data_IF_052466648826
#
_entry.id   IF_052466648826
#
_cell.length_a   1.000
_cell.length_b   1.000
_cell.length_c   1.000
_cell.angle_alpha   90.00
_cell.angle_beta   90.00
_cell.angle_gamma   90.00
#
_symmetry.space_group_name_H-M   'P 1'
#
loop_
_entity.id
_entity.type
_entity.pdbx_description
1 polymer ?
#
# COMPACT_ATOMS: atom_id res chain seq x y z
N UNK A 1 21.06 -1.37 25.09
CA UNK A 1 20.92 -0.99 23.88
C UNK A 1 19.59 -0.27 23.72
N UNK A 2 19.66 0.92 23.33
CA UNK A 2 18.08 1.35 22.57
C UNK A 2 17.31 0.74 21.48
N UNK A 3 15.87 0.48 21.27
CA UNK A 3 15.81 0.10 19.68
C UNK A 3 15.99 0.16 18.95
N UNK A 4 16.48 1.23 18.58
CA UNK A 4 17.32 1.81 17.63
C UNK A 4 18.61 0.66 17.21
N UNK A 5 19.38 1.21 18.63
CA UNK A 5 20.58 0.34 18.62
C UNK A 5 20.48 -1.42 18.22
N UNK A 6 19.52 -1.96 18.50
CA UNK A 6 19.00 -3.04 18.15
C UNK A 6 18.70 -3.57 16.57
N UNK A 7 18.07 -2.41 16.24
CA UNK A 7 17.74 -2.79 14.79
C UNK A 7 18.71 -2.42 14.09
N UNK A 8 20.04 -1.21 14.22
CA UNK A 8 20.81 -0.94 13.39
C UNK A 8 21.67 -2.78 13.73
N UNK A 9 22.39 -3.14 14.69
CA UNK A 9 23.17 -4.22 14.70
C UNK A 9 22.30 -5.20 13.91
N UNK A 10 21.10 -5.90 14.22
CA UNK A 10 20.27 -6.65 13.38
C UNK A 10 20.31 -6.59 11.82
N UNK A 11 20.14 -5.03 10.97
CA UNK A 11 20.33 -4.80 10.15
C UNK A 11 21.72 -5.26 9.45
N UNK A 12 23.19 -5.39 10.64
CA UNK A 12 24.34 -5.39 10.01
C UNK A 12 24.80 -6.89 9.85
N UNK A 13 23.98 -7.77 10.96
CA UNK A 13 23.81 -9.04 10.67
C UNK A 13 23.37 -10.27 9.96
N UNK A 14 22.21 -9.31 9.48
CA UNK A 14 21.96 -10.46 8.08
C UNK A 14 22.56 -10.60 7.25
N UNK A 15 22.95 -12.05 7.10
CA UNK A 15 23.90 -12.50 6.24
C UNK A 15 23.01 -12.69 4.50
N UNK A 16 23.39 -11.71 3.92
CA UNK A 16 22.75 -10.93 2.90
C UNK A 16 23.54 -12.34 1.51
N UNK A 17 24.56 -13.46 1.94
CA UNK A 17 24.82 -14.14 1.12
C UNK A 17 24.28 -15.18 0.50
N UNK A 18 23.20 -15.63 0.78
CA UNK A 18 21.79 -16.07 -0.39
C UNK A 18 21.12 -15.49 -1.18
N UNK A 19 21.33 -13.86 -1.16
CA UNK A 19 21.13 -13.17 -1.89
C UNK A 19 22.25 -12.67 -3.15
N UNK A 20 23.02 -13.43 -2.69
CA UNK A 20 23.98 -12.85 -3.58
C UNK A 20 25.59 -14.51 -3.54
N UNK A 21 24.62 -15.17 -5.08
CA UNK A 21 25.59 -15.92 -5.69
C UNK A 21 24.95 -16.27 -6.77
N UNK A 22 24.52 -15.83 -8.08
CA UNK A 22 25.49 -16.59 -9.69
C UNK A 22 26.28 -15.68 -10.24
N UNK A 23 27.76 -16.47 -10.33
CA UNK A 23 28.90 -15.85 -11.41
C UNK A 23 28.89 -14.90 -12.97
N UNK A 24 30.06 -14.17 -12.07
CA UNK A 24 30.87 -13.33 -12.75
C UNK A 24 30.57 -13.80 -14.69
N UNK A 25 30.23 -13.28 -15.01
CA UNK A 25 30.17 -13.42 -16.56
C UNK A 25 30.51 -12.07 -16.69
N UNK A 26 31.26 -11.59 -17.62
CA UNK A 26 31.32 -10.56 -18.32
C UNK A 26 30.99 -9.60 -18.14
N UNK A 27 31.94 -8.29 -17.54
CA UNK A 27 31.65 -6.47 -17.39
C UNK A 27 30.81 -5.94 -18.65
N UNK A 28 29.05 -6.16 -18.60
CA UNK A 28 28.58 -5.32 -18.61
C UNK A 28 27.28 -5.29 -18.11
N UNK A 29 26.64 -4.19 -17.99
CA UNK A 29 25.11 -4.04 -17.21
C UNK A 29 24.18 -5.08 -16.55
N UNK A 30 24.76 -5.33 -15.01
CA UNK A 30 23.65 -5.83 -14.37
C UNK A 30 23.57 -5.08 -13.19
N UNK A 31 22.56 -4.09 -13.77
CA UNK A 31 21.29 -3.69 -12.67
C UNK A 31 21.25 -4.18 -11.49
N UNK A 32 20.87 -4.73 -10.26
CA UNK A 32 19.51 -4.98 -9.51
C UNK A 32 18.41 -4.31 -9.45
N UNK A 33 17.87 -4.98 -9.97
CA UNK A 33 16.15 -4.42 -10.54
C UNK A 33 15.39 -4.81 -9.74
N UNK A 34 15.44 -4.61 -8.07
CA UNK A 34 14.59 -4.66 -6.91
C UNK A 34 14.67 -3.26 -6.71
N UNK A 35 13.92 -2.47 -5.88
CA UNK A 35 14.16 -1.47 -5.43
C UNK A 35 14.49 0.18 -6.29
N UNK A 36 13.89 0.26 -7.55
CA UNK A 36 13.47 1.53 -8.18
C UNK A 36 13.61 2.13 -7.26
N UNK A 37 14.21 3.26 -6.81
CA UNK A 37 13.78 4.29 -6.20
C UNK A 37 13.17 5.06 -6.99
N UNK A 38 12.20 5.85 -6.27
CA UNK A 38 11.40 6.11 -7.13
C UNK A 38 11.73 7.54 -7.69
N UNK A 39 12.75 7.69 -8.45
CA UNK A 39 13.98 8.48 -9.35
C UNK A 39 12.12 8.99 -10.42
N UNK A 40 11.58 8.38 -10.56
CA UNK A 40 10.45 8.51 -11.56
C UNK A 40 9.03 8.06 -10.99
N UNK A 41 8.50 9.50 -11.11
CA UNK A 41 6.91 9.58 -10.65
C UNK A 41 6.40 8.23 -11.66
N UNK A 42 6.09 7.46 -11.22
CA UNK A 42 5.22 6.15 -12.14
C UNK A 42 3.66 6.86 -11.70
N UNK A 43 3.27 7.06 -13.18
CA UNK A 43 1.95 8.17 -13.40
C UNK A 43 1.05 6.51 -13.72
N UNK A 44 -0.31 6.77 -12.80
CA UNK A 44 -1.36 6.16 -12.50
C UNK A 44 -1.98 5.88 -14.15
N UNK A 45 -2.18 6.72 -14.96
CA UNK A 45 -2.10 6.64 -16.22
C UNK A 45 -1.08 5.93 -17.54
N UNK A 46 -0.09 6.05 -17.37
CA UNK A 46 0.73 5.10 -18.30
C UNK A 46 0.53 3.26 -17.78
N UNK A 47 0.12 3.27 -16.39
CA UNK A 47 0.20 1.52 -15.81
C UNK A 47 -1.08 1.18 -15.56
N UNK A 48 -1.87 1.97 -15.32
CA UNK A 48 -3.07 1.37 -14.70
C UNK A 48 -4.26 0.73 -15.66
N UNK A 49 -4.90 -1.03 -15.25
CA UNK A 49 -5.72 -0.84 -16.31
C UNK A 49 -7.14 -0.79 -15.57
N UNK A 50 -7.44 -0.02 -14.52
CA UNK A 50 -8.44 0.56 -13.67
C UNK A 50 -9.54 -0.84 -13.11
N UNK A 51 -8.34 -1.95 -13.02
CA UNK A 51 -8.88 -3.11 -12.40
C UNK A 51 -8.78 -3.74 -10.84
N UNK A 52 -9.56 -4.33 -10.66
CA UNK A 52 -9.55 -5.08 -9.49
C UNK A 52 -9.18 -6.20 -9.48
N UNK A 53 -8.67 -6.87 -8.69
CA UNK A 53 -8.14 -8.31 -8.26
C UNK A 53 -9.31 -9.11 -7.30
N UNK A 54 -9.86 -8.45 -6.34
CA UNK A 54 -10.79 -8.85 -5.62
C UNK A 54 -11.36 -8.01 -4.95
N UNK A 55 -12.44 -7.98 -3.89
CA UNK A 55 -13.10 -7.50 -3.19
C UNK A 55 -13.64 -7.97 -2.04
N UNK A 56 -13.35 -7.78 -0.67
CA UNK A 56 -13.69 -8.49 0.23
C UNK A 56 -14.31 -7.81 1.34
N UNK A 57 -15.92 -8.54 1.60
CA UNK A 57 -16.84 -7.33 2.62
C UNK A 57 -16.51 -8.00 3.78
N UNK A 58 -16.57 -6.98 4.95
CA UNK A 58 -16.91 -7.57 6.32
C UNK A 58 -15.52 -8.36 7.20
N UNK A 59 -14.77 -7.65 6.69
CA UNK A 59 -12.97 -8.48 7.39
C UNK A 59 -12.18 -7.70 8.31
N UNK A 60 -11.44 -7.80 8.96
CA UNK A 60 -10.63 -8.01 9.78
C UNK A 60 -9.48 -7.97 9.92
N UNK A 61 -8.83 -8.13 8.82
CA UNK A 61 -7.27 -7.95 8.94
C UNK A 61 -6.81 -7.03 7.93
N UNK A 62 -7.48 -6.17 7.49
CA UNK A 62 -7.00 -5.13 6.15
C UNK A 62 -6.98 -3.57 7.00
N UNK A 63 -7.04 -3.60 8.39
CA UNK A 63 -7.28 -2.75 9.31
C UNK A 63 -7.99 -2.78 10.17
N UNK A 64 -8.31 -1.57 11.00
CA UNK A 64 -8.97 -1.57 12.33
C UNK A 64 -10.66 -1.80 12.00
N UNK A 65 -11.45 -2.64 12.86
CA UNK A 65 -12.99 -2.17 12.83
C UNK A 65 -13.13 -3.50 12.17
N UNK A 66 -14.34 -3.48 11.78
CA UNK A 66 -14.60 -4.46 10.35
C UNK A 66 -14.87 -3.53 9.23
N UNK A 67 -13.80 -4.16 7.96
CA UNK A 67 -13.54 -3.55 6.90
C UNK A 67 -14.25 -3.91 5.76
N UNK A 68 -14.68 -3.09 4.36
CA UNK A 68 -14.75 -3.56 3.62
C UNK A 68 -13.50 -3.45 2.70
N UNK A 69 -13.01 -3.97 1.94
CA UNK A 69 -11.41 -4.42 1.66
C UNK A 69 -11.74 -4.57 0.19
N UNK A 70 -10.77 -3.36 -0.91
CA UNK A 70 -10.66 -3.69 -2.14
C UNK A 70 -8.99 -3.78 -2.58
N UNK A 71 -9.19 -4.97 -3.36
CA UNK A 71 -7.37 -5.33 -3.54
C UNK A 71 -7.09 -4.78 -5.39
N UNK A 72 -6.69 -3.92 -5.77
CA UNK A 72 -6.57 -3.07 -6.60
C UNK A 72 -5.66 -3.73 -7.65
N UNK A 73 -5.72 -4.24 -8.96
CA UNK A 73 -4.38 -4.74 -9.38
C UNK A 73 -3.35 -4.23 -10.20
N UNK A 74 -1.87 -4.44 -10.64
CA UNK A 74 -0.57 -3.99 -10.62
C UNK A 74 0.03 -2.99 -9.21
N UNK A 75 1.40 -3.97 -9.25
CA UNK A 75 2.42 -3.35 -9.01
C UNK A 75 3.55 -3.19 -9.37
N UNK A 76 4.39 -1.99 -9.32
CA UNK A 76 5.24 -1.86 -9.84
C UNK A 76 6.80 -2.50 -8.55
N UNK A 77 6.52 -2.42 -7.66
CA UNK A 77 7.68 -2.81 -6.55
C UNK A 77 7.99 -4.20 -6.74
N UNK A 78 7.17 -4.83 -7.01
CA UNK A 78 7.61 -6.32 -7.05
C UNK A 78 8.42 -6.91 -6.22
N UNK A 79 8.03 -6.93 -4.65
CA UNK A 79 8.23 -7.12 -3.55
C UNK A 79 8.60 -8.63 -3.34
N UNK A 80 9.87 -8.96 -3.21
CA UNK A 80 10.25 -10.70 -3.15
C UNK A 80 8.94 -11.15 -2.04
N UNK A 81 8.57 -12.26 -2.25
CA UNK A 81 7.49 -13.36 -1.57
C UNK A 81 6.32 -12.32 -1.08
N UNK A 82 6.12 -11.46 -1.73
CA UNK A 82 4.66 -10.51 -1.41
C UNK A 82 3.92 -11.42 -1.35
N UNK A 83 3.13 -10.73 -0.24
CA UNK A 83 1.56 -12.13 -0.24
C UNK A 83 0.67 -12.01 -0.98
N UNK A 84 1.06 -10.34 -2.09
CA UNK A 84 -0.42 -10.05 -2.85
C UNK A 84 0.85 -10.04 -4.46
N UNK A 85 1.60 -11.41 -4.45
CA UNK A 85 2.11 -11.39 -5.90
C UNK A 85 1.68 -11.89 -7.36
N UNK A 86 0.27 -12.31 -6.95
CA UNK A 86 -0.70 -12.38 -7.95
C UNK A 86 -1.02 -11.09 -8.80
N UNK A 87 -1.30 -10.48 -8.24
CA UNK A 87 -2.31 -9.32 -8.33
C UNK A 87 -1.05 -7.96 -8.68
N UNK A 88 0.49 -8.07 -8.71
CA UNK A 88 0.99 -7.12 -9.24
C UNK A 88 1.04 -6.99 -10.44
N UNK A 89 0.54 -8.14 -11.22
CA UNK A 89 0.41 -7.69 -12.77
C UNK A 89 -0.87 -7.43 -12.89
N UNK A 90 -0.84 -5.99 -14.03
CA UNK A 90 -2.02 -4.83 -13.67
C UNK A 90 -3.24 -5.42 -14.86
N UNK A 91 -2.79 -6.65 -15.10
CA UNK A 91 -4.43 -7.39 -16.00
C UNK A 91 -5.22 -8.24 -14.80
N UNK A 92 -4.36 -8.43 -13.86
CA UNK A 92 -4.89 -9.24 -12.80
C UNK A 92 -7.05 -8.72 -12.48
N UNK A 93 -7.44 -9.97 -12.31
CA UNK A 93 -9.14 -9.66 -11.57
C UNK A 93 -9.52 -9.03 -12.83
N UNK A 94 -10.75 -8.55 -12.71
CA UNK A 94 -11.80 -8.11 -13.23
C UNK A 94 -11.31 -6.06 -13.67
N UNK A 95 -12.51 -5.28 -14.11
CA UNK A 95 -12.50 -4.69 -14.77
C UNK A 95 -13.49 -3.99 -13.09
N UNK A 96 -13.26 -2.55 -13.21
CA UNK A 96 -13.63 -1.74 -12.21
C UNK A 96 -15.21 -0.85 -12.58
N UNK A 97 -16.17 -1.32 -11.90
CA UNK A 97 -17.53 -0.91 -12.67
C UNK A 97 -18.21 0.08 -11.24
N UNK A 98 -19.41 0.39 -12.01
CA UNK A 98 -19.86 1.31 -10.91
C UNK A 98 -21.12 0.24 -9.93
N UNK A 99 -21.32 -0.78 -10.64
CA UNK A 99 -21.59 -2.10 -9.87
C UNK A 99 -21.25 -2.49 -8.80
N UNK A 100 -19.71 -2.69 -8.82
CA UNK A 100 -19.43 -2.89 -7.91
C UNK A 100 -18.75 -1.51 -6.88
N UNK A 101 -19.03 -0.48 -7.10
CA UNK A 101 -18.74 0.68 -6.31
C UNK A 101 -19.88 0.80 -5.60
N UNK A 102 -21.27 0.51 -6.41
CA UNK A 102 -22.22 0.68 -5.61
C UNK A 102 -22.89 -0.90 -4.79
N UNK A 103 -21.80 -1.54 -4.77
CA UNK A 103 -21.80 -2.45 -3.81
C UNK A 103 -21.08 -2.47 -2.61
N UNK A 104 -19.96 -1.82 -3.30
CA UNK A 104 -18.97 -1.17 -2.13
C UNK A 104 -19.83 -0.36 -1.39
N UNK A 105 -20.23 0.66 -1.44
CA UNK A 105 -21.09 1.87 -0.92
C UNK A 105 -21.97 1.20 0.15
N UNK A 106 -23.03 0.06 -0.47
CA UNK A 106 -23.93 -0.59 -0.17
C UNK A 106 -23.56 -1.58 1.38
N UNK A 107 -22.47 -1.69 0.92
CA UNK A 107 -21.98 -2.81 2.52
C UNK A 107 -21.06 -1.73 3.39
N UNK A 108 -20.53 -0.51 3.00
CA UNK A 108 -19.75 -0.10 3.91
C UNK A 108 -21.30 1.00 4.46
N UNK A 109 -22.43 0.88 4.50
CA UNK A 109 -23.82 1.61 4.66
C UNK A 109 -23.88 0.62 6.52
N UNK A 110 -23.79 -0.29 6.25
CA UNK A 110 -24.05 -0.85 8.07
C UNK A 110 -22.98 -0.91 9.20
N UNK A 111 -23.67 -0.44 9.69
CA UNK A 111 -23.21 0.73 11.37
C UNK A 111 -22.42 -0.14 11.73
N UNK A 112 -21.94 -1.42 12.05
CA UNK A 112 -21.24 -1.88 12.69
C UNK A 112 -19.70 -2.05 11.29
N UNK A 113 -19.80 -1.71 10.20
CA UNK A 113 -18.27 -1.51 9.48
C UNK A 113 -17.96 -0.09 9.63
N UNK A 114 -16.48 0.12 10.11
CA UNK A 114 -15.91 1.02 10.57
C UNK A 114 -15.37 1.51 9.29
N UNK A 115 -15.26 1.34 7.66
CA UNK A 115 -14.81 1.93 6.83
C UNK A 115 -14.32 0.82 5.68
N UNK A 116 -13.78 1.76 4.63
CA UNK A 116 -12.89 1.23 3.60
C UNK A 116 -11.03 0.97 3.47
N UNK A 117 -10.84 -0.18 3.26
CA UNK A 117 -9.74 -0.29 2.98
C UNK A 117 -9.19 -0.51 1.48
N UNK A 118 -8.42 0.17 1.10
CA UNK A 118 -8.00 0.04 -0.48
C UNK A 118 -6.53 -0.57 -0.30
N UNK A 119 -6.36 -1.28 -1.16
CA UNK A 119 -5.13 -2.12 -1.38
C UNK A 119 -4.80 -2.89 -2.66
N UNK A 120 -3.89 -3.79 -2.33
CA UNK A 120 -3.71 -5.21 -3.20
C UNK A 120 -2.61 -4.28 -4.38
N UNK A 121 -1.98 -5.21 -5.27
CA UNK A 121 -1.15 -4.19 -6.31
C UNK A 121 -0.79 -2.95 -5.43
N UNK A 122 -0.28 -2.02 -6.27
CA UNK A 122 -0.32 -0.51 -5.74
C UNK A 122 -1.52 0.51 -5.99
N UNK A 123 -2.10 0.98 -5.11
CA UNK A 123 -3.34 1.47 -5.02
C UNK A 123 -2.84 3.01 -5.67
N UNK A 124 -1.89 3.56 -5.23
CA UNK A 124 -1.38 4.63 -6.00
C UNK A 124 -0.86 4.51 -7.30
N UNK A 125 -0.85 3.52 -8.01
CA UNK A 125 -0.81 3.38 -9.20
C UNK A 125 -1.82 2.91 -10.16
N UNK A 126 -3.35 2.91 -9.68
CA UNK A 126 -4.76 3.16 -9.88
C UNK A 126 -5.56 4.32 -9.27
N UNK A 127 -4.67 5.23 -9.29
CA UNK A 127 -5.85 6.58 -8.96
C UNK A 127 -7.27 6.33 -9.13
N UNK A 128 -7.45 6.65 -10.13
CA UNK A 128 -8.58 6.42 -11.08
C UNK A 128 -9.58 6.12 -10.48
N UNK A 129 -9.06 4.38 -10.25
CA UNK A 129 -10.08 3.85 -9.30
C UNK A 129 -10.38 3.74 -7.58
N UNK A 130 -9.37 4.17 -7.34
CA UNK A 130 -9.31 4.67 -5.76
C UNK A 130 -9.93 6.51 -5.64
N UNK A 131 -9.60 6.98 -6.03
CA UNK A 131 -10.04 8.53 -6.03
C UNK A 131 -11.48 8.54 -6.38
N UNK A 132 -12.12 7.56 -7.26
CA UNK A 132 -13.78 7.34 -7.56
C UNK A 132 -14.21 7.09 -6.47
N UNK A 133 -13.86 5.86 -5.40
CA UNK A 133 -14.25 5.07 -4.44
C UNK A 133 -13.95 5.95 -3.27
N UNK A 134 -12.75 6.51 -3.39
CA UNK A 134 -12.48 7.27 -1.82
C UNK A 134 -13.33 8.47 -2.00
N UNK A 135 -13.71 9.45 -3.53
CA UNK A 135 -14.88 10.57 -3.51
C UNK A 135 -15.46 9.94 -3.13
N UNK A 136 -16.43 9.02 -3.48
CA UNK A 136 -17.93 8.44 -3.38
C UNK A 136 -18.32 8.26 -1.93
N UNK A 137 -17.21 7.59 -0.76
CA UNK A 137 -17.16 7.13 0.54
C UNK A 137 -17.18 8.76 1.41
N UNK A 138 -16.66 9.55 1.04
CA UNK A 138 -16.81 10.82 1.36
C UNK A 138 -17.65 11.90 1.18
N UNK A 139 -18.42 11.59 0.27
CA UNK A 139 -19.70 11.84 -0.41
C UNK A 139 -20.57 11.61 0.38
N UNK A 140 -20.87 10.30 0.41
CA UNK A 140 -21.52 9.48 0.89
C UNK A 140 -21.85 9.55 2.48
N UNK A 141 -20.64 9.51 3.18
CA UNK A 141 -20.71 8.97 4.52
C UNK A 141 -19.80 10.39 5.51
N UNK A 142 -18.98 11.30 4.72
CA UNK A 142 -18.07 12.46 5.37
C UNK A 142 -17.03 11.75 5.89
N UNK A 143 -17.04 11.30 7.28
CA UNK A 143 -15.40 11.18 7.99
C UNK A 143 -15.92 10.28 8.56
N UNK A 144 -17.81 9.79 8.99
CA UNK A 144 -18.15 8.92 9.78
C UNK A 144 -17.04 7.53 9.44
N UNK A 145 -17.03 6.99 8.10
CA UNK A 145 -16.22 5.82 7.70
C UNK A 145 -15.22 6.54 7.27
N UNK A 146 -13.38 5.76 8.19
CA UNK A 146 -12.19 5.72 7.80
C UNK A 146 -12.09 5.01 6.62
N UNK A 147 -11.28 6.03 5.82
CA UNK A 147 -10.24 5.10 4.73
C UNK A 147 -8.60 4.76 4.97
N UNK A 148 -8.67 3.87 5.03
CA UNK A 148 -7.33 3.24 4.73
C UNK A 148 -6.53 2.66 3.96
N UNK A 149 -5.17 3.24 3.48
CA UNK A 149 -4.49 3.37 2.08
C UNK A 149 -3.75 2.29 2.35
N UNK A 150 -3.28 1.27 1.99
CA UNK A 150 -1.25 0.55 1.56
C UNK A 150 -0.78 0.97 0.59
N UNK A 151 0.09 1.05 0.43
CA UNK A 151 1.12 1.85 -0.47
C UNK A 151 2.66 1.12 -0.48
N UNK A 152 3.50 0.95 -1.47
CA UNK A 152 5.13 0.44 -1.49
C UNK A 152 5.75 2.14 -1.41
N UNK A 153 4.92 3.17 -2.02
CA UNK A 153 5.30 4.10 -1.21
C UNK A 153 5.77 4.87 -0.16
N UNK A 154 6.59 5.40 0.35
CA UNK A 154 6.02 6.33 1.69
C UNK A 154 5.59 7.42 1.74
N UNK A 155 5.37 7.76 2.78
CA UNK A 155 4.45 9.22 2.97
C UNK A 155 5.21 10.38 2.24
N UNK A 156 6.13 10.81 2.71
CA UNK A 156 7.48 11.32 2.30
C UNK A 156 7.21 11.59 0.50
N UNK A 157 7.72 9.98 -0.05
CA UNK A 157 7.13 9.95 -1.39
C UNK A 157 6.14 9.87 -2.25
N UNK A 158 4.78 10.23 -1.63
CA UNK A 158 3.58 10.68 -1.67
C UNK A 158 3.42 12.09 -1.96
N UNK A 159 3.89 12.84 -0.99
CA UNK A 159 3.69 14.02 -0.58
C UNK A 159 4.67 14.79 -2.03
N UNK A 160 5.75 14.23 -2.29
CA UNK A 160 6.41 15.07 -3.60
C UNK A 160 5.67 14.31 -4.77
N UNK A 161 4.95 13.56 -4.93
CA UNK A 161 3.88 12.70 -6.07
C UNK A 161 3.42 13.75 -7.35
N UNK A 162 3.07 13.38 -7.88
CA UNK A 162 1.57 13.42 -9.10
C UNK A 162 0.21 13.80 -7.92
N UNK A 163 -0.04 15.06 -8.96
CA UNK A 163 -1.43 15.78 -7.95
C UNK A 163 -2.52 14.70 -8.08
N UNK A 164 -2.66 13.35 -8.89
CA UNK A 164 -3.79 12.37 -8.79
C UNK A 164 -3.51 11.71 -7.07
N UNK A 165 -2.20 11.53 -7.05
CA UNK A 165 -2.04 10.67 -5.73
C UNK A 165 -1.89 11.68 -4.16
N UNK A 166 -1.78 12.59 -4.54
CA UNK A 166 -1.81 13.74 -3.83
C UNK A 166 -3.30 13.98 -3.03
N UNK A 167 -4.24 14.07 -4.03
CA UNK A 167 -5.53 14.22 -3.95
C UNK A 167 -5.97 12.87 -3.28
N UNK A 168 -5.44 11.83 -3.67
CA UNK A 168 -6.04 10.24 -2.97
C UNK A 168 -5.33 10.28 -1.97
N UNK A 169 -4.75 10.55 -1.46
CA UNK A 169 -3.94 10.97 0.14
C UNK A 169 -4.61 11.41 0.53
N UNK A 170 -4.85 12.63 0.30
CA UNK A 170 -5.85 13.99 1.18
C UNK A 170 -7.19 13.32 1.40
N UNK A 171 -7.75 12.15 0.81
CA UNK A 171 -9.07 11.64 0.85
C UNK A 171 -9.07 10.54 2.05
N UNK A 172 -7.81 9.72 2.20
CA UNK A 172 -7.54 8.92 3.44
C UNK A 172 -7.06 9.26 5.09
N UNK A 173 -7.26 8.53 5.30
CA UNK A 173 -7.57 8.25 7.01
C UNK A 173 -5.95 7.79 7.10
N UNK A 174 -5.66 6.59 7.17
CA UNK A 174 -4.64 5.70 7.50
C UNK A 174 -3.92 5.60 6.36
N UNK A 175 -2.38 5.54 6.49
CA UNK A 175 -1.54 5.00 5.80
C UNK A 175 -0.71 4.04 6.09
N UNK A 176 -0.68 2.69 5.42
CA UNK A 176 0.29 1.90 5.90
C UNK A 176 1.13 2.03 4.71
N UNK A 177 2.49 2.14 5.26
CA UNK A 177 3.67 2.92 3.88
C UNK A 177 4.69 2.05 3.78
N UNK A 178 5.56 2.22 2.49
CA UNK A 178 6.93 1.34 2.05
C UNK A 178 6.65 -0.41 2.00
N UNK A 179 7.47 -0.23 1.24
CA UNK A 179 7.65 -1.56 0.36
C UNK A 179 7.85 -2.65 1.60
N UNK A 180 7.00 -4.22 1.40
CA UNK A 180 7.26 -4.89 2.07
C UNK A 180 8.98 -6.08 1.96
N UNK A 181 9.56 -6.11 3.21
CA UNK A 181 10.88 -6.35 3.19
C UNK A 181 10.91 -7.83 3.82
N UNK A 182 11.23 -8.85 2.69
CA UNK A 182 10.76 -10.34 3.91
C UNK A 182 12.10 -10.30 4.77
N UNK A 183 13.42 -9.54 4.86
CA UNK A 183 14.18 -9.54 5.87
C UNK A 183 14.17 -9.07 6.91
N UNK A 184 12.90 -8.12 7.04
CA UNK A 184 11.97 -7.60 8.19
C UNK A 184 10.66 -8.23 8.48
N UNK A 185 10.65 -9.73 8.05
CA UNK A 185 9.01 -9.73 7.83
C UNK A 185 9.16 -10.61 9.50
N UNK A 186 7.53 -9.89 10.10
CA UNK A 186 7.58 -10.47 11.42
C UNK A 186 6.07 -10.49 11.28
N UNK A 187 5.35 -11.86 11.55
CA UNK A 187 3.81 -11.83 11.54
C UNK A 187 3.39 -11.41 12.86
N UNK A 188 3.95 -11.46 13.95
CA UNK A 188 3.66 -10.51 14.82
C UNK A 188 2.84 -9.18 14.91
N UNK A 189 3.57 -8.17 13.56
CA UNK A 189 2.73 -6.92 13.63
C UNK A 189 1.72 -6.92 12.93
N UNK A 190 0.70 -6.07 13.60
CA UNK A 190 -0.59 -5.56 13.36
C UNK A 190 -0.69 -4.60 11.91
N UNK A 191 -1.73 -5.30 11.08
CA UNK A 191 -1.79 -5.02 9.73
C UNK A 191 -0.68 -4.99 8.37
N UNK A 192 0.63 -4.88 8.99
CA UNK A 192 1.85 -4.63 8.10
C UNK A 192 2.85 -6.12 8.19
N UNK A 193 3.16 -6.27 6.66
CA UNK A 193 3.98 -7.49 6.29
C UNK A 193 5.31 -7.15 7.35
N UNK A 194 6.03 -6.30 7.53
CA UNK A 194 7.51 -5.88 7.61
C UNK A 194 7.88 -4.60 8.57
N UNK A 195 8.82 -5.05 9.37
CA UNK A 195 9.10 -3.78 10.62
C UNK A 195 8.87 -2.42 10.42
N UNK A 196 9.94 -2.29 8.58
CA UNK A 196 10.20 -0.92 7.89
C UNK A 196 8.98 -0.31 8.06
N UNK A 197 7.49 -0.78 7.56
CA UNK A 197 6.26 -0.51 7.36
C UNK A 197 5.80 0.54 8.21
N UNK A 198 5.47 1.43 8.57
CA UNK A 198 4.53 2.53 9.24
C UNK A 198 3.36 2.79 8.82
N UNK A 199 2.44 2.33 10.13
CA UNK A 199 0.83 3.04 9.94
C UNK A 199 0.55 4.35 10.28
N UNK A 200 0.01 5.30 9.56
CA UNK A 200 0.70 6.82 9.83
C UNK A 200 -0.93 7.21 9.74
N UNK A 201 -1.67 8.36 10.99
CA UNK A 201 -2.37 8.88 11.23
C UNK A 201 -2.71 10.35 9.85
N UNK A 202 -3.13 10.23 9.08
CA UNK A 202 -2.82 11.27 8.02
C UNK A 202 -3.54 12.54 8.32
N UNK A 203 -4.71 12.22 8.91
CA UNK A 203 -4.74 13.51 10.00
C UNK A 203 -4.47 14.39 10.73
N UNK A 204 -3.41 13.21 11.23
CA UNK A 204 -2.72 14.47 12.54
C UNK A 204 -1.01 14.27 12.06
N UNK A 205 -0.61 14.32 10.87
CA UNK A 205 0.46 13.92 10.63
C UNK A 205 0.95 15.04 9.49
N UNK A 206 1.81 16.16 10.00
CA UNK A 206 2.53 16.81 8.56
C UNK A 206 3.76 16.35 7.95
N UNK A 207 4.30 17.06 7.11
CA UNK A 207 5.59 16.79 6.33
C UNK A 207 6.59 16.57 7.53
N UNK A 208 6.42 17.30 8.83
CA UNK A 208 7.46 17.66 9.72
C UNK A 208 7.60 17.07 10.66
N UNK A 209 6.36 16.20 11.02
CA UNK A 209 6.24 15.34 12.11
C UNK A 209 5.07 14.08 11.75
N UNK A 210 5.78 13.57 11.94
CA UNK A 210 4.91 12.22 11.43
C UNK A 210 4.05 11.28 12.67
N UNK A 211 3.19 11.39 12.95
CA UNK A 211 2.01 10.25 13.86
C UNK A 211 1.55 9.16 13.71
N UNK A 212 2.32 8.16 14.16
CA UNK A 212 2.21 7.09 13.87
C UNK A 212 0.96 6.69 14.96
N UNK A 213 -0.24 5.73 13.62
CA UNK A 213 -1.07 4.44 14.48
C UNK A 213 -0.97 3.46 14.94
N UNK A 214 -1.40 3.53 16.16
CA UNK A 214 -1.07 2.36 16.98
C UNK A 214 0.31 1.93 17.32
N UNK A 215 1.16 2.73 17.59
CA UNK A 215 2.26 2.77 17.85
C UNK A 215 2.45 3.00 19.36
#
# INVERSE_FOLDING_TARGET
MSREEKFKTIIQTIDTSGYSKRKKANINSCEMKTFREAKDFWLASKYSKNKYADYKPFQFVDGEGVRCSIYLSGCLFGCKECFNESIQNFNAGKDYTMELEDRIISDLRHPYVQGLTILGGEPFLNTKVALSLAKRVRMEFGNTKDIWVYSGYTYEQLLKSSDDKKELLALCDVLVDGPFIIALKDLGLRFRGSSNQRIIDLRKSTAENIVLYLD
#
